data_IF_107856281732
#
_entry.id   IF_107856281732
#
_cell.length_a   1.000
_cell.length_b   1.000
_cell.length_c   1.000
_cell.angle_alpha   90.00
_cell.angle_beta   90.00
_cell.angle_gamma   90.00
#
_symmetry.space_group_name_H-M   'P 1'
#
loop_
_entity.id
_entity.type
_entity.pdbx_description
1 polymer ?
#
# COMPACT_ATOMS: atom_id res chain seq x y z
N UNK A 1 5.57 -13.84 25.65
CA UNK A 1 5.73 -12.91 24.32
C UNK A 1 4.43 -12.62 23.84
N UNK A 2 4.10 -11.28 23.86
CA UNK A 2 1.78 -10.54 23.89
C UNK A 2 2.36 -9.75 22.97
N UNK A 3 1.88 -10.28 21.75
CA UNK A 3 1.35 -9.75 20.54
C UNK A 3 -0.30 -9.02 20.40
N UNK A 4 -0.28 -8.00 19.76
CA UNK A 4 -1.52 -7.72 19.25
C UNK A 4 -1.78 -8.41 17.84
N UNK A 5 -3.04 -8.97 17.40
CA UNK A 5 -2.76 -9.38 16.16
C UNK A 5 -4.35 -9.12 15.82
N UNK A 6 -4.73 -9.99 14.67
CA UNK A 6 -5.59 -10.00 14.14
C UNK A 6 -6.38 -11.12 15.35
N UNK A 7 -7.83 -10.71 15.06
CA UNK A 7 -8.37 -12.01 15.52
C UNK A 7 -8.89 -12.98 14.75
N UNK A 8 -8.31 -14.44 14.56
CA UNK A 8 -8.62 -15.34 13.71
C UNK A 8 -9.34 -15.91 13.46
N UNK A 9 -10.32 -15.59 14.46
CA UNK A 9 -11.89 -16.57 14.42
C UNK A 9 -12.89 -15.13 13.41
N UNK A 10 -12.42 -13.96 13.30
CA UNK A 10 -12.93 -12.88 12.17
C UNK A 10 -12.31 -12.76 11.46
N UNK A 11 -10.76 -12.70 11.20
CA UNK A 11 -10.10 -12.87 10.32
C UNK A 11 -9.02 -14.27 9.36
N UNK A 12 -9.73 -14.82 8.46
CA UNK A 12 -9.44 -15.66 7.90
C UNK A 12 -9.29 -15.68 5.78
N UNK A 13 -8.43 -16.39 5.72
CA UNK A 13 -8.09 -16.05 4.53
C UNK A 13 -9.19 -16.48 2.95
N UNK A 14 -9.92 -15.44 2.96
CA UNK A 14 -10.99 -15.75 1.74
C UNK A 14 -10.66 -16.00 0.61
N UNK A 15 -11.51 -16.07 -0.94
CA UNK A 15 -11.20 -15.92 -1.65
C UNK A 15 -10.67 -15.00 -2.74
N UNK A 16 -9.66 -15.30 -3.59
CA UNK A 16 -8.88 -13.81 -3.75
C UNK A 16 -10.43 -13.19 -4.61
N UNK A 17 -10.24 -11.60 -5.06
CA UNK A 17 -11.33 -10.75 -5.36
C UNK A 17 -10.17 -9.99 -6.49
N UNK A 18 -10.05 -10.51 -7.75
CA UNK A 18 -9.24 -9.80 -8.87
C UNK A 18 -9.34 -8.83 -9.19
N UNK A 19 -10.71 -8.30 -9.45
CA UNK A 19 -11.17 -7.03 -9.21
C UNK A 19 -10.73 -5.71 -8.13
N UNK A 20 -10.21 -6.54 -7.42
CA UNK A 20 -9.12 -5.24 -6.29
C UNK A 20 -8.56 -4.64 -6.79
N UNK A 21 -7.43 -5.40 -7.93
CA UNK A 21 -6.16 -5.18 -8.55
C UNK A 21 -6.41 -4.28 -9.50
N UNK A 22 -7.34 -3.80 -9.60
CA UNK A 22 -8.09 -2.61 -10.83
C UNK A 22 -7.42 -2.86 -12.44
N UNK A 23 -7.44 -4.57 -12.89
CA UNK A 23 -6.90 -4.91 -14.26
C UNK A 23 -5.33 -4.64 -14.22
N UNK A 24 -4.82 -5.23 -12.87
CA UNK A 24 -3.51 -4.82 -12.88
C UNK A 24 -2.95 -6.32 -12.31
N UNK A 25 -1.83 -7.10 -12.61
CA UNK A 25 -1.41 -8.84 -12.54
C UNK A 25 -1.42 -8.82 -10.84
N UNK A 26 -0.68 -7.84 -10.23
CA UNK A 26 -0.31 -7.70 -8.84
C UNK A 26 -0.85 -6.43 -7.99
N UNK A 27 -1.20 -6.83 -6.53
CA UNK A 27 -1.60 -5.42 -5.83
C UNK A 27 -0.75 -6.33 -4.62
N UNK A 28 -0.27 -4.55 -3.89
CA UNK A 28 0.73 -4.77 -2.89
C UNK A 28 -0.02 -4.03 -1.97
N UNK A 29 -0.28 -4.03 -0.41
CA UNK A 29 -1.20 -3.40 0.22
C UNK A 29 -0.19 -2.98 1.82
N UNK A 30 -0.26 -1.89 2.01
CA UNK A 30 -0.05 -1.34 2.87
C UNK A 30 -1.28 -1.22 3.50
N UNK A 31 -1.43 -1.47 5.37
CA UNK A 31 -2.69 -1.75 6.10
C UNK A 31 -2.23 -1.15 7.60
N UNK A 32 -2.45 -0.05 8.12
CA UNK A 32 -1.62 0.59 9.32
C UNK A 32 -1.86 2.05 9.27
N UNK A 33 -1.49 2.50 10.35
CA UNK A 33 -1.41 4.12 11.02
C UNK A 33 -0.41 4.44 10.01
N UNK A 34 -0.62 6.04 9.74
CA UNK A 34 0.46 6.35 8.88
C UNK A 34 0.94 7.98 9.21
N UNK A 35 1.36 7.63 10.53
CA UNK A 35 2.42 8.45 11.02
C UNK A 35 3.75 8.71 10.62
N UNK A 36 4.39 9.52 11.02
CA UNK A 36 5.94 10.43 10.42
C UNK A 36 7.21 9.11 11.18
N UNK A 37 6.58 8.02 11.91
CA UNK A 37 7.62 7.07 12.24
C UNK A 37 7.47 5.94 11.58
N UNK A 38 5.93 5.75 10.85
CA UNK A 38 5.77 4.53 10.52
C UNK A 38 6.61 3.88 8.88
N UNK A 39 7.31 5.13 8.50
CA UNK A 39 7.66 5.13 7.09
C UNK A 39 6.84 4.68 6.05
N UNK A 40 6.02 5.33 5.89
CA UNK A 40 4.61 4.58 4.68
C UNK A 40 5.30 5.35 3.26
N UNK A 41 5.89 6.57 3.02
CA UNK A 41 6.64 6.95 2.33
C UNK A 41 7.74 6.02 1.36
N UNK A 42 7.90 5.32 2.04
CA UNK A 42 9.08 4.52 1.63
C UNK A 42 8.47 3.24 0.63
N UNK A 43 7.19 2.96 0.74
CA UNK A 43 6.24 2.27 0.21
C UNK A 43 6.25 3.26 -1.28
N UNK A 44 6.03 4.36 -1.75
CA UNK A 44 5.86 5.04 -2.89
C UNK A 44 6.69 5.47 -3.52
N UNK A 45 8.30 5.49 -2.91
CA UNK A 45 9.12 5.55 -3.20
C UNK A 45 10.11 4.29 -4.01
N UNK A 46 9.49 2.80 -3.19
CA UNK A 46 9.34 1.29 -3.84
C UNK A 46 9.02 1.61 -4.77
N UNK A 47 7.40 1.77 -4.91
CA UNK A 47 6.87 2.04 -6.31
C UNK A 47 7.00 3.25 -7.32
N UNK A 48 7.92 3.96 -7.31
CA UNK A 48 8.76 5.14 -8.50
C UNK A 48 9.45 4.20 -8.75
N UNK A 49 10.54 3.62 -7.81
CA UNK A 49 11.59 2.60 -8.19
C UNK A 49 11.10 1.39 -9.77
N UNK A 50 10.02 0.84 -9.02
CA UNK A 50 9.22 0.03 -9.74
C UNK A 50 8.69 0.23 -11.07
N UNK A 51 7.76 1.41 -10.84
CA UNK A 51 6.98 1.72 -12.17
C UNK A 51 8.20 2.13 -13.35
N UNK A 52 8.71 3.19 -12.56
CA UNK A 52 9.83 4.69 -13.70
C UNK A 52 11.18 3.70 -14.03
N UNK A 53 11.64 3.13 -12.98
CA UNK A 53 12.96 2.60 -12.66
C UNK A 53 12.87 1.33 -14.13
N UNK A 54 12.11 0.22 -12.95
CA UNK A 54 11.85 -1.14 -13.86
C UNK A 54 11.14 -1.21 -14.92
N UNK A 55 10.23 0.07 -15.27
CA UNK A 55 9.27 -0.31 -16.37
C UNK A 55 8.26 -1.20 -15.89
N UNK A 56 7.36 -1.40 -14.62
CA UNK A 56 6.18 -2.61 -14.65
C UNK A 56 5.36 -1.50 -14.83
N UNK A 57 4.48 -2.36 -15.38
CA UNK A 57 2.80 -1.84 -15.53
C UNK A 57 1.60 -2.90 -15.25
N UNK A 58 2.56 -3.77 -14.45
CA UNK A 58 0.94 -4.91 -13.78
C UNK A 58 0.87 -4.78 -12.38
N UNK A 59 1.28 -3.86 -11.86
CA UNK A 59 1.91 -3.46 -10.47
C UNK A 59 0.87 -2.58 -9.74
N UNK A 60 0.06 -2.61 -9.43
CA UNK A 60 -0.57 -1.28 -7.99
C UNK A 60 -0.14 -1.69 -6.73
N UNK A 61 -0.57 -0.54 -5.82
CA UNK A 61 -0.12 -0.47 -4.50
C UNK A 61 -1.55 0.54 -3.60
N UNK A 62 -2.12 -0.46 -2.87
CA UNK A 62 -2.77 0.34 -2.12
C UNK A 62 -2.47 0.41 -0.66
N UNK A 63 -2.44 1.67 -0.19
CA UNK A 63 -1.89 2.31 1.37
C UNK A 63 -3.45 2.30 1.95
N UNK A 64 -3.85 1.22 2.96
CA UNK A 64 -5.00 1.19 3.68
C UNK A 64 -5.43 1.80 4.76
N UNK A 65 -5.63 3.02 5.68
CA UNK A 65 -5.69 3.39 6.89
C UNK A 65 -5.55 4.87 6.93
N UNK A 66 -4.94 5.58 8.04
CA UNK A 66 -5.52 6.62 8.24
C UNK A 66 -3.64 7.31 9.11
N UNK A 67 -3.81 8.62 8.92
CA UNK A 67 -2.76 9.33 10.61
C UNK A 67 -2.17 10.63 9.80
N UNK A 68 -1.20 10.92 10.66
CA UNK A 68 -0.88 12.62 10.23
C UNK A 68 -0.35 13.08 9.01
N UNK A 69 0.52 12.01 8.40
CA UNK A 69 0.99 11.65 7.22
C UNK A 69 0.17 11.70 5.57
N UNK A 70 -1.17 11.37 6.24
CA UNK A 70 -2.02 11.21 4.92
C UNK A 70 -1.86 11.86 3.81
N UNK A 71 -2.21 13.62 4.31
CA UNK A 71 -2.39 14.35 3.25
C UNK A 71 -0.70 14.76 2.31
N UNK A 72 0.58 14.22 3.15
CA UNK A 72 1.55 14.43 2.64
C UNK A 72 1.97 13.32 1.65
N UNK A 73 1.60 12.04 2.42
CA UNK A 73 1.65 11.11 1.23
C UNK A 73 1.21 11.13 0.03
N UNK A 74 -0.45 12.04 0.38
CA UNK A 74 -1.13 11.78 -1.28
C UNK A 74 -0.34 13.03 -2.13
N UNK A 75 0.42 14.27 -1.58
CA UNK A 75 1.18 14.78 -2.68
C UNK A 75 2.26 13.96 -3.31
N UNK A 76 2.79 13.47 -2.51
CA UNK A 76 3.99 12.61 -2.55
C UNK A 76 3.76 11.56 -4.07
N UNK A 77 2.64 10.72 -3.95
CA UNK A 77 2.16 10.02 -5.00
C UNK A 77 1.76 11.04 -6.02
N UNK A 78 1.40 12.00 -6.23
CA UNK A 78 1.21 12.90 -7.18
C UNK A 78 2.43 13.37 -8.01
N UNK A 79 3.61 14.06 -6.91
CA UNK A 79 4.66 14.06 -7.38
C UNK A 79 5.93 13.20 -7.95
N UNK A 80 5.69 11.78 -7.73
CA UNK A 80 6.07 10.72 -7.93
C UNK A 80 5.30 10.36 -9.35
N UNK A 81 4.24 10.88 -9.89
CA UNK A 81 3.30 10.29 -11.00
C UNK A 81 2.40 8.76 -10.92
N UNK A 82 2.00 8.58 -9.45
CA UNK A 82 2.02 7.31 -8.87
C UNK A 82 0.38 7.15 -9.02
N UNK A 83 -0.55 8.21 -9.24
CA UNK A 83 -1.93 8.69 -9.11
C UNK A 83 -2.82 7.49 -10.05
#
# INVERSE_FOLDING_TARGET
VVRSGPDTTRMKPGPAQPELRLGREHLVCYLGIMGPQDGVDIVLRAMDVIVHKFGRKDVSAALLGFGDCLEELRRLCTELDLD
#
